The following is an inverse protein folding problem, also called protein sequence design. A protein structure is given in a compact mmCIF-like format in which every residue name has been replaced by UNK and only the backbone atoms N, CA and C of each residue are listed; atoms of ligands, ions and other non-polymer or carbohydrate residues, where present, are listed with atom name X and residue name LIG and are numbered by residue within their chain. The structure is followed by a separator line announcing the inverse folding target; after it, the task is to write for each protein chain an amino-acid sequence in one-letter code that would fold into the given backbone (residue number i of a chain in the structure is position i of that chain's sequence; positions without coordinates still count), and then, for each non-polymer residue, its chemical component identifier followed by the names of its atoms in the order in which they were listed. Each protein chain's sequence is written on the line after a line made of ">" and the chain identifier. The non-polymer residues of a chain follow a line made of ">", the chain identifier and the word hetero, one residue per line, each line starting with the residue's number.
data_IF_695921071832
#
_entry.id   IF_695921071832
#
_cell.length_a   1.000
_cell.length_b   1.000
_cell.length_c   1.000
_cell.angle_alpha   90.00
_cell.angle_beta   90.00
_cell.angle_gamma   90.00
#
_symmetry.space_group_name_H-M   'P 1'
#
loop_
_entity.id
_entity.type
_entity.pdbx_description
1 polymer ?
#
# COMPACT_ATOMS: atom_id res chain seq x y z
N UNK A 1 56.15 37.00 -89.55
CA UNK A 1 55.97 37.43 -88.42
C UNK A 1 54.69 37.65 -87.30
N UNK A 2 54.28 36.56 -86.67
CA UNK A 2 53.53 36.42 -85.99
C UNK A 2 53.74 36.75 -84.31
N UNK A 3 53.23 37.88 -83.68
CA UNK A 3 53.19 38.09 -82.16
C UNK A 3 52.28 37.55 -81.66
N UNK A 4 52.61 36.53 -80.54
CA UNK A 4 51.82 35.73 -79.99
C UNK A 4 51.89 36.97 -78.77
N UNK A 5 50.33 37.06 -78.46
CA UNK A 5 49.79 38.14 -76.85
C UNK A 5 49.82 36.76 -75.74
N UNK A 6 50.31 37.54 -74.71
CA UNK A 6 49.86 36.01 -73.45
C UNK A 6 48.76 36.21 -72.75
N UNK A 7 48.03 35.10 -72.53
CA UNK A 7 46.98 35.50 -71.58
C UNK A 7 46.83 36.01 -70.71
N UNK A 8 45.92 37.57 -70.19
CA UNK A 8 45.24 37.60 -69.41
C UNK A 8 45.34 36.87 -68.30
N UNK A 9 46.05 36.51 -66.86
CA UNK A 9 45.92 36.40 -66.23
C UNK A 9 44.37 37.05 -64.83
N UNK A 10 43.74 36.61 -64.72
CA UNK A 10 42.56 36.93 -63.97
C UNK A 10 42.87 37.08 -62.28
N UNK A 11 43.04 38.07 -61.49
CA UNK A 11 43.23 38.47 -60.19
C UNK A 11 42.67 37.11 -59.48
N UNK A 12 42.73 36.44 -58.88
CA UNK A 12 42.42 35.44 -57.99
C UNK A 12 42.11 36.62 -56.76
N UNK A 13 40.77 37.16 -56.12
CA UNK A 13 40.44 37.61 -55.62
C UNK A 13 40.95 36.92 -54.11
N UNK A 14 41.58 37.40 -53.19
CA UNK A 14 42.15 36.95 -51.97
C UNK A 14 41.07 37.40 -51.02
N UNK A 15 40.05 36.03 -50.51
CA UNK A 15 39.39 36.07 -49.90
C UNK A 15 39.78 36.48 -48.63
N UNK A 16 39.39 37.63 -47.94
CA UNK A 16 40.06 38.30 -46.68
C UNK A 16 39.09 37.13 -45.85
N UNK A 17 40.19 36.25 -45.02
CA UNK A 17 39.31 35.53 -44.05
C UNK A 17 39.43 36.78 -42.75
N UNK A 18 38.00 37.25 -42.80
CA UNK A 18 37.46 38.00 -41.11
C UNK A 18 38.26 36.87 -40.06
N UNK A 19 39.71 37.72 -39.38
CA UNK A 19 39.53 37.48 -38.21
C UNK A 19 38.93 37.54 -36.54
N UNK A 20 38.46 36.87 -35.99
CA UNK A 20 37.59 36.55 -34.94
C UNK A 20 38.11 38.10 -33.69
N UNK A 21 37.48 38.95 -33.57
CA UNK A 21 37.76 39.35 -32.19
C UNK A 21 37.83 39.01 -30.88
N UNK A 22 38.47 39.23 -30.09
CA UNK A 22 39.09 38.82 -28.58
C UNK A 22 37.37 38.83 -28.16
N UNK A 23 36.92 40.37 -28.30
CA UNK A 23 35.71 40.44 -28.03
C UNK A 23 34.54 39.66 -28.40
N UNK A 24 34.60 39.08 -29.62
CA UNK A 24 33.37 38.57 -30.09
C UNK A 24 33.24 36.79 -29.69
N UNK A 25 34.69 36.40 -29.44
CA UNK A 25 34.81 35.11 -28.74
C UNK A 25 34.30 35.18 -27.09
N UNK A 26 34.54 36.29 -26.81
CA UNK A 26 34.26 36.54 -24.82
C UNK A 26 32.72 36.47 -24.76
N UNK A 27 32.10 37.35 -25.53
CA UNK A 27 30.57 37.52 -25.96
C UNK A 27 29.78 35.86 -26.08
N UNK A 28 30.45 35.39 -27.26
CA UNK A 28 30.12 34.24 -27.47
C UNK A 28 29.95 32.97 -26.40
N UNK A 29 31.38 33.04 -25.95
CA UNK A 29 31.61 31.90 -24.87
C UNK A 29 30.25 32.75 -23.67
N UNK A 30 29.96 33.57 -23.24
CA UNK A 30 28.90 34.30 -22.31
C UNK A 30 27.72 33.72 -22.58
N UNK A 31 27.50 34.19 -23.57
CA UNK A 31 26.09 33.21 -24.35
C UNK A 31 25.92 31.58 -23.93
N UNK A 32 26.82 30.86 -24.31
CA UNK A 32 26.92 29.64 -24.82
C UNK A 32 26.72 29.20 -23.42
N UNK A 33 27.22 30.18 -22.50
CA UNK A 33 27.64 29.88 -20.68
C UNK A 33 26.02 29.74 -20.41
N UNK A 34 25.20 31.06 -19.98
CA UNK A 34 23.79 31.18 -20.50
C UNK A 34 23.22 30.24 -21.10
N UNK A 35 23.23 29.74 -21.76
CA UNK A 35 22.28 28.78 -22.59
C UNK A 35 22.81 27.23 -21.66
N UNK A 36 23.21 27.10 -21.79
CA UNK A 36 24.03 25.82 -21.46
C UNK A 36 23.67 25.63 -19.66
N UNK A 37 23.75 26.21 -19.51
CA UNK A 37 23.25 27.04 -17.68
C UNK A 37 21.64 26.73 -17.59
N UNK A 38 21.11 27.39 -18.25
CA UNK A 38 19.47 27.15 -18.28
C UNK A 38 18.86 26.35 -18.51
N UNK A 39 19.34 25.28 -19.81
CA UNK A 39 18.91 24.06 -20.11
C UNK A 39 19.27 23.08 -18.99
N UNK A 40 20.30 23.17 -17.91
CA UNK A 40 20.93 22.52 -16.76
C UNK A 40 19.82 22.43 -15.49
N UNK A 41 19.23 23.82 -15.72
CA UNK A 41 18.21 23.97 -14.58
C UNK A 41 17.29 23.63 -14.80
N UNK A 42 16.61 23.64 -16.02
CA UNK A 42 15.46 23.13 -16.21
C UNK A 42 15.28 21.54 -16.20
N UNK A 43 16.65 20.64 -16.89
CA UNK A 43 16.64 19.66 -16.63
C UNK A 43 17.00 18.57 -15.15
N UNK A 44 17.61 19.49 -14.52
CA UNK A 44 17.70 19.40 -13.04
C UNK A 44 16.07 19.44 -12.40
N UNK A 45 15.36 20.01 -12.93
CA UNK A 45 13.75 20.57 -12.23
C UNK A 45 13.54 19.66 -12.65
N UNK A 46 13.18 19.13 -13.78
CA UNK A 46 12.51 18.32 -14.46
C UNK A 46 12.47 16.78 -13.61
N UNK A 47 13.80 16.77 -13.59
CA UNK A 47 14.58 15.42 -13.17
C UNK A 47 13.67 15.33 -11.51
N UNK A 48 13.58 15.92 -10.83
CA UNK A 48 13.59 16.23 -9.81
C UNK A 48 12.13 16.15 -9.41
N UNK A 49 11.45 17.02 -10.21
CA UNK A 49 10.08 16.91 -9.75
C UNK A 49 9.30 15.56 -10.72
N UNK A 50 9.65 14.60 -11.62
CA UNK A 50 9.53 13.58 -12.11
C UNK A 50 9.89 12.45 -10.36
N UNK A 51 10.83 12.42 -9.94
CA UNK A 51 11.50 11.60 -8.66
C UNK A 51 10.20 12.04 -7.28
N UNK A 52 9.89 13.37 -7.14
CA UNK A 52 9.12 13.42 -5.90
C UNK A 52 7.26 12.95 -6.90
N UNK A 53 7.07 13.17 -8.09
CA UNK A 53 6.02 12.55 -8.21
C UNK A 53 5.56 10.89 -7.94
N UNK A 54 6.92 10.36 -8.50
CA UNK A 54 7.05 8.85 -8.33
C UNK A 54 6.90 8.53 -6.91
N UNK A 55 7.76 9.27 -6.01
CA UNK A 55 7.46 8.98 -4.24
C UNK A 55 6.16 8.88 -4.41
N UNK A 56 5.19 10.05 -4.52
CA UNK A 56 3.96 10.00 -3.91
C UNK A 56 2.78 9.28 -4.96
N UNK A 57 3.09 8.78 -5.88
CA UNK A 57 2.64 7.41 -6.77
C UNK A 57 2.80 6.14 -6.04
N UNK A 58 3.75 5.81 -5.10
CA UNK A 58 4.06 5.13 -4.48
C UNK A 58 4.10 4.73 -3.52
N UNK A 59 4.09 6.24 -2.47
CA UNK A 59 3.31 6.30 -1.57
C UNK A 59 1.31 5.86 -1.65
N UNK A 60 0.70 6.54 -2.44
CA UNK A 60 -0.32 6.15 -2.93
C UNK A 60 -0.94 5.02 -3.20
N UNK A 61 0.27 4.30 -3.98
CA UNK A 61 -0.08 2.85 -4.07
C UNK A 61 -0.14 1.57 -3.28
N UNK A 62 0.64 2.26 -2.16
CA UNK A 62 0.78 1.51 -0.88
C UNK A 62 -0.62 1.37 -0.21
N UNK A 63 -0.55 2.95 0.04
CA UNK A 63 -1.69 3.08 0.81
C UNK A 63 -3.25 2.21 0.38
N UNK A 64 -3.27 2.46 -0.92
CA UNK A 64 -4.51 1.91 -1.92
C UNK A 64 -4.75 0.76 -1.49
N UNK A 65 -3.17 -0.02 -1.73
CA UNK A 65 -2.87 -1.48 -1.32
C UNK A 65 -3.74 -2.14 -0.11
N UNK A 66 -2.85 -1.48 1.23
CA UNK A 66 -3.92 -1.46 2.55
C UNK A 66 -5.09 -1.42 2.85
N UNK A 67 -5.25 -0.45 2.12
CA UNK A 67 -7.39 -0.14 1.92
C UNK A 67 -7.86 -1.44 1.33
N UNK A 68 -7.63 -1.51 0.40
CA UNK A 68 -7.95 -2.94 -0.20
C UNK A 68 -7.40 -4.04 0.46
N UNK A 69 -6.38 -4.55 1.02
CA UNK A 69 -6.42 -5.61 1.48
C UNK A 69 -7.32 -5.59 3.29
N UNK A 70 -7.23 -4.37 3.99
CA UNK A 70 -8.64 -4.14 4.66
C UNK A 70 -10.33 -4.99 4.51
N UNK A 71 -10.61 -3.98 3.12
CA UNK A 71 -11.72 -4.20 2.79
C UNK A 71 -11.94 -5.43 2.52
N UNK A 72 -10.94 -6.75 2.02
CA UNK A 72 -10.83 -8.04 1.17
C UNK A 72 -10.80 -8.69 2.97
N UNK A 73 -10.47 -8.19 3.97
CA UNK A 73 -10.11 -8.95 5.41
C UNK A 73 -11.48 -8.84 5.89
N UNK A 74 -12.05 -7.43 5.65
CA UNK A 74 -13.27 -7.20 6.82
C UNK A 74 -14.53 -8.14 6.01
N UNK A 75 -14.76 -8.03 4.55
CA UNK A 75 -15.55 -8.53 3.65
C UNK A 75 -15.60 -10.28 3.82
N UNK A 76 -14.49 -10.95 4.50
CA UNK A 76 -14.39 -12.20 4.62
C UNK A 76 -14.34 -13.10 6.14
N UNK A 77 -14.53 -11.81 6.92
CA UNK A 77 -14.11 -12.64 8.18
C UNK A 77 -15.37 -13.62 8.24
N UNK A 78 -14.82 -14.22 9.14
CA UNK A 78 -15.84 -15.65 9.70
C UNK A 78 -16.66 -15.10 10.88
N UNK A 79 -17.88 -15.87 10.83
CA UNK A 79 -18.46 -15.18 11.94
C UNK A 79 -18.27 -15.84 13.10
N UNK A 80 -17.54 -16.26 13.50
CA UNK A 80 -16.88 -17.51 14.47
C UNK A 80 -15.93 -16.49 15.27
N UNK A 81 -15.17 -15.36 14.33
CA UNK A 81 -13.97 -14.60 14.72
C UNK A 81 -14.30 -13.32 15.34
N UNK A 82 -13.61 -12.45 16.27
CA UNK A 82 -13.98 -11.62 17.61
C UNK A 82 -12.98 -10.42 16.89
N UNK A 83 -13.60 -9.17 17.14
CA UNK A 83 -12.70 -7.98 17.17
C UNK A 83 -13.14 -7.36 18.26
N UNK A 84 -11.39 -6.83 18.61
CA UNK A 84 -11.46 -5.41 20.12
C UNK A 84 -10.58 -4.67 19.43
N UNK A 85 -10.77 -3.34 20.35
CA UNK A 85 -9.48 -2.43 20.09
C UNK A 85 -9.98 -1.63 21.57
N UNK A 86 -7.93 -1.91 21.57
CA UNK A 86 -7.55 -1.44 23.16
C UNK A 86 -6.80 -0.03 22.45
N UNK A 87 -7.14 0.99 23.47
CA UNK A 87 -6.05 1.52 23.74
C UNK A 87 -5.00 1.64 24.45
N UNK A 88 -3.78 1.58 24.15
CA UNK A 88 -2.64 0.80 24.62
C UNK A 88 -1.78 2.42 25.42
N UNK A 89 -1.79 3.30 24.65
CA UNK A 89 -1.59 4.33 25.30
C UNK A 89 -2.29 6.02 24.48
N UNK A 90 -2.44 6.51 25.45
CA UNK A 90 -3.05 8.36 25.11
C UNK A 90 -1.79 9.59 24.88
N UNK A 91 -1.20 8.99 24.15
CA UNK A 91 -0.22 9.82 23.60
C UNK A 91 -0.05 10.57 22.05
N UNK A 92 0.74 11.01 21.97
CA UNK A 92 0.84 11.30 20.41
C UNK A 92 1.50 11.14 19.56
N UNK A 93 1.29 10.36 18.69
CA UNK A 93 0.43 9.25 18.38
C UNK A 93 -0.78 8.47 19.05
N UNK A 94 -2.21 8.99 18.83
CA UNK A 94 -2.59 7.58 19.42
C UNK A 94 -2.34 6.55 19.30
N UNK A 95 -2.11 5.48 20.42
CA UNK A 95 -1.77 4.22 20.10
C UNK A 95 -2.72 3.26 20.32
N UNK A 96 -3.10 2.98 19.23
CA UNK A 96 -4.37 1.82 19.04
C UNK A 96 -3.84 0.28 18.97
N UNK A 97 -4.81 -0.98 19.49
CA UNK A 97 -4.39 -2.27 18.74
C UNK A 97 -5.93 -2.79 18.23
N UNK A 98 -5.53 -2.86 17.07
CA UNK A 98 -6.59 -3.27 16.74
C UNK A 98 -6.68 -5.43 16.64
N UNK A 99 -7.46 -5.65 17.56
CA UNK A 99 -6.83 -7.62 17.66
C UNK A 99 -8.03 -8.04 17.23
N UNK A 100 -7.86 -9.16 15.78
CA UNK A 100 -8.45 -9.87 15.10
C UNK A 100 -8.13 -11.22 15.40
N UNK A 101 -9.31 -12.21 16.31
CA UNK A 101 -8.85 -13.39 16.63
C UNK A 101 -10.08 -14.56 15.63
N UNK A 102 -9.51 -15.25 15.82
CA UNK A 102 -10.76 -16.68 15.18
C UNK A 102 -10.65 -16.44 13.74
N UNK A 103 -9.79 -15.35 12.58
CA UNK A 103 -10.19 -15.31 11.84
C UNK A 103 -8.40 -16.10 11.01
N UNK A 104 -8.81 -17.20 10.65
CA UNK A 104 -7.61 -17.52 10.32
C UNK A 104 -6.96 -17.37 8.76
N UNK A 105 -7.52 -16.46 8.31
CA UNK A 105 -6.81 -16.08 6.97
C UNK A 105 -7.07 -14.92 6.83
N UNK A 106 -7.36 -13.79 8.04
CA UNK A 106 -6.81 -12.59 8.41
C UNK A 106 -5.81 -12.09 7.78
N UNK A 107 -5.47 -10.83 7.30
CA UNK A 107 -4.66 -10.04 6.43
C UNK A 107 -3.64 -11.23 5.96
N UNK A 108 -3.91 -12.12 4.88
CA UNK A 108 -3.46 -13.22 4.65
C UNK A 108 -2.41 -12.72 3.60
N UNK A 109 -1.20 -13.19 3.63
CA UNK A 109 -0.30 -12.92 2.41
C UNK A 109 0.42 -14.07 1.59
N UNK A 110 -0.19 -14.17 1.04
CA UNK A 110 0.81 -15.51 -0.14
C UNK A 110 0.09 -16.71 0.13
N UNK A 111 0.69 -17.73 -0.16
CA UNK A 111 -0.01 -19.02 -0.45
C UNK A 111 0.21 -19.70 0.84
N UNK A 112 0.62 -19.36 1.84
CA UNK A 112 0.65 -20.43 2.87
C UNK A 112 -0.59 -20.43 3.81
N UNK A 113 -1.64 -21.43 3.78
CA UNK A 113 -2.07 -22.23 4.30
C UNK A 113 -2.18 -22.15 6.10
N UNK A 114 -1.43 -21.60 6.54
CA UNK A 114 -1.26 -21.44 8.11
C UNK A 114 -2.38 -20.65 8.51
N UNK A 115 -3.24 -21.44 9.65
CA UNK A 115 -4.14 -20.65 10.59
C UNK A 115 -3.74 -20.04 11.66
N UNK A 116 -3.92 -18.74 11.57
CA UNK A 116 -3.66 -17.85 12.63
C UNK A 116 -4.55 -17.49 13.66
N UNK A 117 -4.19 -17.43 15.17
CA UNK A 117 -5.28 -17.62 16.48
C UNK A 117 -5.70 -16.13 15.97
N UNK A 118 -4.57 -15.51 16.36
CA UNK A 118 -4.44 -13.89 16.41
C UNK A 118 -3.69 -13.23 15.93
N UNK A 119 -4.37 -11.70 14.90
CA UNK A 119 -3.52 -10.89 14.22
C UNK A 119 -3.89 -9.76 14.90
N UNK A 120 -3.11 -8.71 15.13
CA UNK A 120 -2.60 -7.29 15.54
C UNK A 120 -2.38 -6.34 14.37
N UNK A 121 -3.11 -5.27 14.90
CA UNK A 121 -2.65 -4.37 14.09
C UNK A 121 -2.49 -3.30 14.74
N UNK A 122 -1.34 -2.33 14.87
CA UNK A 122 -0.82 -1.56 15.43
C UNK A 122 0.15 -0.34 14.91
N UNK A 123 0.28 0.98 15.37
CA UNK A 123 1.11 2.10 14.52
C UNK A 123 2.60 1.94 15.72
N UNK A 124 3.35 1.82 15.43
CA UNK A 124 4.54 1.68 16.28
C UNK A 124 5.95 1.98 15.44
N UNK A 125 6.90 2.53 16.49
CA UNK A 125 7.47 3.40 16.36
C UNK A 125 8.69 2.58 15.45
N UNK A 126 9.64 3.26 14.34
CA UNK A 126 10.42 2.68 13.35
C UNK A 126 11.43 2.10 14.16
N UNK A 127 11.72 1.02 14.22
CA UNK A 127 12.97 0.45 14.61
C UNK A 127 14.86 1.28 14.33
N UNK A 128 15.28 2.37 15.26
CA UNK A 128 16.16 2.55 14.55
C UNK A 128 17.44 1.78 13.82
N UNK A 129 17.00 1.52 12.61
CA UNK A 129 18.40 1.12 11.36
C UNK A 129 19.90 1.16 12.40
N UNK A 130 20.20 0.25 12.70
CA UNK A 130 21.42 0.67 12.73
C UNK A 130 22.56 1.82 11.98
N UNK A 131 22.73 2.80 12.41
CA UNK A 131 23.63 3.78 11.61
C UNK A 131 23.17 5.07 11.23
N UNK A 132 21.88 5.80 11.40
CA UNK A 132 20.89 6.39 11.27
C UNK A 132 20.29 7.43 12.38
N UNK A 133 20.85 7.65 13.73
CA UNK A 133 20.13 8.50 14.30
C UNK A 133 20.75 10.12 14.12
N UNK A 134 19.85 10.22 13.62
CA UNK A 134 19.61 11.92 13.66
C UNK A 134 19.08 12.20 14.93
N UNK A 135 19.75 12.61 16.01
CA UNK A 135 18.81 13.50 16.99
C UNK A 135 17.40 14.36 16.67
N UNK A 136 17.48 14.90 15.27
CA UNK A 136 17.03 16.42 15.19
C UNK A 136 15.42 15.50 14.55
N UNK A 137 15.83 14.09 13.86
CA UNK A 137 14.08 13.66 13.24
C UNK A 137 13.78 13.21 14.60
N UNK A 138 12.05 13.82 14.05
CA UNK A 138 11.25 13.16 15.34
C UNK A 138 10.81 11.56 15.51
N UNK A 139 10.22 10.38 16.05
CA UNK A 139 10.51 9.49 15.49
C UNK A 139 9.06 9.19 14.61
N UNK A 140 9.10 8.23 13.57
CA UNK A 140 8.62 8.14 12.89
C UNK A 140 8.13 6.42 12.85
N UNK A 141 6.77 6.47 12.67
CA UNK A 141 5.85 5.81 13.09
C UNK A 141 5.22 4.54 11.78
N UNK A 142 5.11 3.19 11.97
CA UNK A 142 4.68 2.62 10.83
C UNK A 142 3.28 2.05 11.48
N UNK A 143 2.53 1.47 10.34
CA UNK A 143 1.38 0.83 10.79
C UNK A 143 2.22 -0.83 10.48
N UNK A 144 1.96 -1.41 11.34
CA UNK A 144 2.72 -2.86 11.44
C UNK A 144 1.43 -3.93 11.86
N UNK A 145 2.09 -5.22 11.44
CA UNK A 145 0.93 -6.20 12.14
C UNK A 145 1.76 -7.13 12.39
N UNK A 146 0.93 -7.97 13.76
CA UNK A 146 1.60 -9.01 14.67
C UNK A 146 0.61 -9.94 14.44
N UNK A 147 1.13 -11.36 13.80
CA UNK A 147 0.86 -12.93 13.81
C UNK A 147 1.63 -13.87 14.85
N UNK A 148 1.51 -15.20 14.67
CA UNK A 148 1.82 -16.36 15.22
C UNK A 148 3.33 -16.32 14.32
N UNK A 149 2.53 -16.85 13.28
CA UNK A 149 3.62 -16.90 11.97
C UNK A 149 4.73 -15.73 11.69
N UNK A 150 4.71 -14.85 12.28
CA UNK A 150 6.39 -13.99 12.44
C UNK A 150 6.94 -14.32 12.86
N UNK A 151 6.81 -15.23 14.34
CA UNK A 151 8.25 -15.96 15.18
C UNK A 151 8.95 -16.59 14.51
N UNK A 152 9.78 -16.10 14.66
CA UNK A 152 10.96 -17.02 13.80
C UNK A 152 11.44 -18.58 14.66
N UNK A 153 10.99 -19.56 13.32
CA UNK A 153 11.17 -20.87 13.87
C UNK A 153 12.58 -21.33 14.22
N UNK A 154 12.95 -20.97 15.51
CA UNK A 154 14.05 -21.24 15.61
C UNK A 154 14.96 -22.60 15.54
N UNK A 155 14.68 -23.25 14.40
CA UNK A 155 15.22 -24.78 14.59
C UNK A 155 15.76 -24.82 13.35
N UNK A 156 17.62 -25.15 13.52
CA UNK A 156 18.48 -25.27 12.74
C UNK A 156 18.94 -24.15 11.56
N UNK A 157 18.47 -22.95 11.61
CA UNK A 157 19.49 -21.88 10.79
C UNK A 157 19.57 -20.68 11.39
N UNK A 158 20.79 -20.32 12.37
CA UNK A 158 22.08 -19.16 12.30
C UNK A 158 22.14 -18.78 11.12
N UNK A 159 21.74 -18.93 9.87
CA UNK A 159 22.86 -18.28 8.91
C UNK A 159 21.20 -17.27 8.29
N UNK A 160 20.23 -17.23 7.94
CA UNK A 160 19.05 -17.05 7.53
C UNK A 160 18.30 -15.78 8.04
N UNK A 161 18.71 -15.37 8.83
CA UNK A 161 18.73 -13.32 9.56
C UNK A 161 19.30 -13.02 7.98
N UNK A 162 18.83 -13.24 6.79
CA UNK A 162 18.70 -11.92 6.32
C UNK A 162 17.29 -10.76 6.73
N UNK A 163 18.33 -9.56 7.27
CA UNK A 163 17.66 -8.50 7.02
C UNK A 163 16.70 -7.95 5.39
N UNK A 164 15.90 -8.91 5.46
CA UNK A 164 15.23 -8.23 4.27
C UNK A 164 14.48 -6.92 4.89
N UNK A 165 14.16 -6.10 4.33
CA UNK A 165 13.67 -4.94 4.99
C UNK A 165 12.25 -4.86 5.41
N UNK A 166 11.91 -6.07 5.35
CA UNK A 166 10.56 -6.80 5.59
C UNK A 166 10.51 -8.13 6.31
N UNK A 167 11.91 -8.28 7.05
CA UNK A 167 11.87 -9.26 8.09
C UNK A 167 11.54 -8.43 9.35
N UNK A 168 10.70 -9.62 10.28
CA UNK A 168 9.97 -8.81 11.83
C UNK A 168 11.19 -8.47 12.34
N UNK A 169 11.32 -7.01 13.28
CA UNK A 169 12.08 -6.25 13.94
C UNK A 169 12.24 -7.34 14.67
N UNK A 170 12.98 -6.91 15.76
CA UNK A 170 13.44 -7.47 17.47
C UNK A 170 12.23 -7.98 18.00
N UNK A 171 11.58 -8.87 18.74
CA UNK A 171 10.35 -9.05 19.66
C UNK A 171 10.01 -7.32 20.80
N UNK A 172 9.44 -7.12 20.62
CA UNK A 172 8.89 -6.26 21.92
C UNK A 172 8.89 -6.81 22.92
N UNK A 173 8.06 -6.15 24.33
CA UNK A 173 8.26 -6.61 25.91
C UNK A 173 7.22 -7.86 25.88
N UNK A 174 6.31 -7.77 24.64
CA UNK A 174 5.11 -8.55 24.82
C UNK A 174 5.58 -10.24 23.76
N UNK A 175 6.91 -10.11 23.81
CA UNK A 175 7.53 -11.24 22.57
C UNK A 175 6.60 -11.52 21.31
N UNK A 176 6.27 -10.03 20.70
CA UNK A 176 5.56 -10.12 19.53
C UNK A 176 6.74 -9.42 18.84
N UNK A 177 6.52 -10.23 17.27
CA UNK A 177 7.39 -9.82 16.25
C UNK A 177 5.86 -9.37 15.45
N UNK A 178 6.64 -7.68 14.86
CA UNK A 178 6.14 -6.65 14.20
C UNK A 178 6.08 -6.47 12.51
N UNK A 179 5.47 -6.90 11.52
CA UNK A 179 5.90 -6.98 9.97
C UNK A 179 5.34 -5.12 9.82
N UNK A 180 6.04 -4.37 9.57
CA UNK A 180 5.91 -3.16 8.70
C UNK A 180 4.73 -3.41 7.78
N UNK A 181 3.64 -2.76 7.23
CA UNK A 181 2.60 -2.74 6.46
C UNK A 181 2.90 -1.51 5.48
N UNK A 182 3.14 -0.29 5.95
CA UNK A 182 2.42 0.70 5.66
C UNK A 182 3.52 1.96 6.83
N UNK A 183 4.95 2.48 6.29
CA UNK A 183 5.78 3.27 6.66
C UNK A 183 5.19 5.08 6.73
N UNK A 184 5.50 5.47 7.56
CA UNK A 184 5.45 7.17 7.52
C UNK A 184 3.84 7.50 8.00
N UNK A 185 3.21 6.78 9.15
CA UNK A 185 1.92 6.92 9.37
C UNK A 185 1.81 7.65 10.97
N UNK A 186 1.52 9.03 11.02
CA UNK A 186 1.18 9.94 11.66
C UNK A 186 0.21 9.60 12.62
N UNK A 187 -0.77 8.90 12.19
CA UNK A 187 -2.21 8.54 13.10
C UNK A 187 -2.83 7.92 12.00
N UNK A 188 -3.70 7.07 12.81
CA UNK A 188 -4.23 5.30 12.65
C UNK A 188 -5.41 5.70 13.92
N UNK A 189 -6.54 5.94 13.70
CA UNK A 189 -8.15 5.33 14.21
C UNK A 189 -9.03 4.75 13.94
N UNK A 190 -9.51 3.60 14.63
CA UNK A 190 -10.90 3.05 14.32
C UNK A 190 -12.10 3.94 14.95
N UNK A 191 -13.20 3.54 14.13
CA UNK A 191 -14.31 3.85 14.55
C UNK A 191 -15.37 2.99 14.29
N UNK A 192 -16.19 1.77 14.85
CA UNK A 192 -17.22 1.04 14.75
C UNK A 192 -18.96 1.46 15.17
N UNK A 193 -19.42 1.24 14.00
CA UNK A 193 -20.42 1.50 13.89
C UNK A 193 -21.47 0.19 14.46
N UNK A 194 -22.44 0.26 15.45
CA UNK A 194 -23.55 -0.55 15.79
C UNK A 194 -24.94 -0.26 15.18
N UNK A 195 -25.25 -0.96 14.03
CA UNK A 195 -26.67 -0.45 13.70
C UNK A 195 -27.88 -0.58 14.62
N UNK A 196 -27.95 -1.47 15.51
CA UNK A 196 -28.88 -1.47 16.40
C UNK A 196 -29.51 -0.40 17.35
N UNK A 197 -27.81 0.47 17.37
CA UNK A 197 -28.04 1.25 18.20
C UNK A 197 -27.78 2.80 17.64
N UNK A 198 -27.79 2.81 16.18
CA UNK A 198 -27.49 4.08 15.50
C UNK A 198 -26.25 5.05 15.99
N UNK A 199 -25.26 4.43 16.75
CA UNK A 199 -24.00 5.02 17.01
C UNK A 199 -22.83 4.33 16.64
N UNK A 200 -21.85 5.72 16.95
CA UNK A 200 -20.47 5.23 16.41
C UNK A 200 -19.15 5.26 17.63
N UNK A 201 -18.91 4.27 17.77
CA UNK A 201 -17.93 3.69 19.04
C UNK A 201 -16.43 3.85 18.57
N UNK A 202 -15.77 4.44 19.71
CA UNK A 202 -14.24 4.26 19.44
C UNK A 202 -13.70 3.42 20.17
N UNK A 203 -14.16 1.99 20.94
CA UNK A 203 -13.91 1.53 21.62
C UNK A 203 -14.84 0.04 21.28
N UNK A 204 -14.22 -1.07 20.97
CA UNK A 204 -15.35 -2.32 20.22
C UNK A 204 -14.41 -3.29 21.20
N UNK A 205 -15.45 -3.93 22.10
CA UNK A 205 -15.07 -5.17 22.58
C UNK A 205 -15.67 -6.54 22.65
N UNK A 206 -16.78 -6.20 21.67
CA UNK A 206 -18.29 -7.24 21.65
C UNK A 206 -17.99 -8.42 21.37
N UNK A 207 -18.52 -9.49 21.81
CA UNK A 207 -18.75 -10.79 20.60
C UNK A 207 -19.05 -10.99 19.14
N UNK A 208 -19.90 -9.49 19.02
CA UNK A 208 -20.54 -9.30 17.78
C UNK A 208 -19.73 -8.47 16.72
N UNK A 209 -19.41 -8.73 15.84
CA UNK A 209 -18.80 -7.79 14.63
C UNK A 209 -19.75 -6.62 14.63
N UNK A 210 -19.23 -5.41 14.26
CA UNK A 210 -20.17 -4.19 14.08
C UNK A 210 -20.27 -4.55 12.70
N UNK A 211 -21.47 -3.09 12.47
CA UNK A 211 -21.83 -3.36 11.11
C UNK A 211 -21.09 -2.84 10.30
N UNK A 212 -20.70 -1.59 10.21
CA UNK A 212 -19.22 -0.71 9.75
C UNK A 212 -17.74 -0.64 10.50
N UNK A 213 -16.80 -0.60 9.90
CA UNK A 213 -15.64 -0.42 10.35
C UNK A 213 -15.46 1.50 9.74
N UNK A 214 -14.97 1.85 10.13
CA UNK A 214 -14.31 3.38 9.97
C UNK A 214 -12.92 3.23 10.62
N UNK A 215 -12.15 3.72 9.43
CA UNK A 215 -10.55 4.00 9.49
C UNK A 215 -10.16 5.51 9.25
N UNK A 216 -9.62 5.84 9.88
CA UNK A 216 -8.56 6.99 9.60
C UNK A 216 -7.66 7.43 9.46
N UNK A 217 -6.89 7.39 8.83
CA UNK A 217 -5.58 7.05 8.20
C UNK A 217 -5.11 8.41 7.99
N UNK A 218 -3.51 8.90 8.86
CA UNK A 218 -2.77 10.27 8.75
C UNK A 218 -1.77 9.54 8.22
N UNK A 219 -0.90 10.20 6.66
CA UNK A 219 0.43 9.90 6.27
C UNK A 219 1.49 11.09 6.81
N UNK A 220 2.63 10.81 6.94
CA UNK A 220 3.37 12.12 7.42
C UNK A 220 3.52 13.12 6.18
N UNK A 221 3.78 14.40 6.60
CA UNK A 221 3.52 15.31 5.97
C UNK A 221 1.91 15.17 4.85
N UNK A 222 1.24 14.90 5.05
CA UNK A 222 -0.29 15.20 4.61
C UNK A 222 -0.93 15.71 5.74
N UNK A 223 -1.78 16.74 5.65
CA UNK A 223 -2.54 17.87 6.72
C UNK A 223 -4.57 16.91 6.50
N UNK A 224 -4.48 16.20 5.96
CA UNK A 224 -5.85 15.97 5.49
C UNK A 224 -5.86 14.00 5.90
N UNK A 225 -6.68 13.66 6.68
CA UNK A 225 -6.49 12.13 6.57
C UNK A 225 -7.41 11.38 5.98
N UNK A 226 -7.31 10.33 5.54
CA UNK A 226 -7.67 9.13 4.49
C UNK A 226 -8.77 8.77 5.21
N UNK A 227 -10.33 9.06 4.86
CA UNK A 227 -11.14 7.85 5.65
C UNK A 227 -11.71 7.01 4.48
N UNK A 228 -11.73 6.26 5.47
CA UNK A 228 -12.17 4.20 4.66
C UNK A 228 -13.12 4.31 5.73
N UNK A 229 -14.21 3.55 4.59
CA UNK A 229 -15.44 2.83 5.52
C UNK A 229 -15.60 1.42 5.16
N UNK A 230 -15.49 0.55 5.55
CA UNK A 230 -15.64 -1.25 5.35
C UNK A 230 -17.23 -1.49 6.42
N UNK A 231 -17.58 -2.42 5.45
CA UNK A 231 -18.76 -2.84 5.46
C UNK A 231 -18.37 -4.77 6.28
N UNK A 232 -18.83 -5.21 6.72
CA UNK A 232 -18.55 -6.43 7.71
C UNK A 232 -19.89 -7.12 7.69
N UNK A 233 -19.88 -7.96 6.41
CA UNK A 233 -21.08 -8.63 6.01
C UNK A 233 -20.97 -10.01 6.90
N UNK A 234 -22.00 -10.15 8.29
CA UNK A 234 -22.16 -11.45 8.93
C UNK A 234 -22.76 -12.80 7.60
N UNK A 235 -21.66 -13.44 7.66
CA UNK A 235 -21.83 -14.75 6.91
C UNK A 235 -22.59 -15.25 8.34
N UNK A 236 -23.97 -14.84 8.33
CA UNK A 236 -24.33 -15.63 8.82
C UNK A 236 -24.56 -17.32 7.95
N UNK A 237 -23.90 -18.52 7.87
CA UNK A 237 -24.17 -19.32 7.42
C UNK A 237 -25.85 -19.70 7.99
N UNK A 238 -26.62 -19.10 7.55
CA UNK A 238 -27.90 -20.25 7.34
C UNK A 238 -27.79 -21.60 6.69
N UNK A 239 -27.56 -22.52 8.07
CA UNK A 239 -27.29 -23.43 8.38
C UNK A 239 -28.82 -23.84 7.30
N UNK A 240 -28.10 -24.75 5.90
CA UNK A 240 -29.19 -24.50 4.94
C UNK A 240 -30.31 -25.45 4.86
N UNK A 241 -31.21 -24.95 5.10
CA UNK A 241 -32.76 -25.10 4.66
C UNK A 241 -32.82 -26.39 3.69
N UNK A 242 -32.34 -27.54 4.27
CA UNK A 242 -32.76 -28.48 3.64
C UNK A 242 -34.37 -28.54 3.13
N UNK A 243 -33.83 -27.89 1.90
CA UNK A 243 -35.47 -28.22 1.18
C UNK A 243 -35.91 -29.63 1.00
N UNK A 244 -36.54 -30.39 1.67
CA UNK A 244 -37.25 -31.39 1.92
C UNK A 244 -37.77 -31.39 0.56
N UNK A 245 -37.17 -32.24 0.07
CA UNK A 245 -37.66 -32.92 -1.26
C UNK A 245 -38.59 -33.09 -1.20
N UNK A 246 -39.95 -32.55 -1.27
CA UNK A 246 -41.27 -33.14 -0.76
C UNK A 246 -41.91 -34.32 -2.42
N UNK A 247 -41.55 -35.66 -1.93
CA UNK A 247 -41.32 -36.70 -2.47
C UNK A 247 -42.72 -36.66 -2.60
N UNK A 248 -42.69 -36.06 -4.23
CA UNK A 248 -44.40 -36.33 -5.31
C UNK A 248 -44.86 -37.35 -4.98
N UNK A 249 -45.78 -37.72 -4.56
CA UNK A 249 -46.37 -38.71 -4.71
C UNK A 249 -46.94 -38.88 -5.97
N UNK A 250 -46.52 -40.15 -6.50
CA UNK A 250 -46.90 -40.34 -7.82
C UNK A 250 -48.45 -40.45 -7.92
N UNK A 251 -49.39 -40.26 -8.95
CA UNK A 251 -50.45 -39.97 -9.44
C UNK A 251 -51.11 -41.33 -9.41
N UNK A 252 -52.62 -41.46 -9.26
CA UNK A 252 -52.74 -43.00 -9.69
C UNK A 252 -52.91 -42.99 -11.47
N UNK A 253 -52.32 -44.30 -11.28
CA UNK A 253 -52.75 -44.80 -12.63
C UNK A 253 -54.48 -44.99 -13.05
N UNK A 254 -54.81 -44.42 -14.56
CA UNK A 254 -56.27 -44.66 -14.91
C UNK A 254 -56.67 -45.89 -14.96
N UNK A 255 -57.21 -46.78 -14.20
CA UNK A 255 -57.70 -48.04 -14.53
C UNK A 255 -58.19 -48.05 -15.96
N UNK A 256 -57.80 -49.32 -16.86
CA UNK A 256 -58.41 -49.53 -18.36
C UNK A 256 -59.74 -49.74 -18.29
N UNK A 257 -61.05 -49.46 -19.41
CA UNK A 257 -62.07 -50.13 -19.30
C UNK A 257 -62.08 -51.59 -19.64
N UNK A 258 -63.21 -52.05 -19.03
CA UNK A 258 -63.24 -53.76 -19.06
C UNK A 258 -63.73 -53.90 -20.50
N UNK A 259 -62.75 -54.69 -21.11
CA UNK A 259 -62.92 -55.64 -22.70
C UNK A 259 -64.25 -56.56 -22.36
N UNK A 260 -65.62 -55.89 -22.94
CA UNK A 260 -66.82 -56.58 -23.45
C UNK A 260 -66.41 -57.42 -24.79
N UNK A 261 -66.31 -59.01 -23.74
CA UNK A 261 -66.35 -60.19 -24.71
C UNK A 261 -68.01 -60.30 -25.37
N UNK A 262 -67.02 -60.37 -26.99
CA UNK A 262 -68.08 -62.01 -27.56
C UNK A 262 -67.31 -62.76 -28.46
#
# INVERSE_FOLDING_TARGET
>A
MFTSQPPNAKPSALRSVAAFTLIEVVIGITILAMITGTLFAIIRGAVSGAADIERLQRENDSINRFVELCRITFQTMPSTGTLSLEIVERTDPLLQELTISGAPHCFGFGTSATSYKETILSIRPESPTSGSVNPTEGVRYNLSLSREDLIPQTEDNELAVRQDANSPTAADDQGRFWMPLLPGVSSLTWRFYKQSEDVWEEEWSASKWPDLIEMNLTMEGRTQPLRAVFSVPVLSLRAGTQRSSSTATPAPTPSAPPSSGR
#
